data_IF_091211017979
#
_entry.id   IF_091211017979
#
_cell.length_a   1.000
_cell.length_b   1.000
_cell.length_c   1.000
_cell.angle_alpha   90.00
_cell.angle_beta   90.00
_cell.angle_gamma   90.00
#
_symmetry.space_group_name_H-M   'P 1'
#
loop_
_entity.id
_entity.type
_entity.pdbx_description
1 polymer ?
#
# COMPACT_ATOMS: atom_id res chain seq x y z
N UNK A 1 -34.02 24.49 7.25
CA UNK A 1 -32.90 24.26 8.15
C UNK A 1 -32.24 23.89 7.26
N UNK A 2 -31.24 24.04 6.29
CA UNK A 2 -30.42 23.62 5.41
C UNK A 2 -29.29 22.74 5.87
N UNK A 3 -28.73 21.51 5.41
CA UNK A 3 -27.84 20.43 5.40
C UNK A 3 -27.70 20.02 3.91
N UNK A 4 -26.28 20.98 3.71
CA UNK A 4 -25.80 20.57 2.47
C UNK A 4 -25.49 19.34 2.42
N UNK A 5 -25.58 18.07 1.43
CA UNK A 5 -24.63 17.90 0.08
C UNK A 5 -23.36 17.81 0.55
N UNK A 6 -22.60 16.41 0.57
CA UNK A 6 -21.37 15.71 -0.31
C UNK A 6 -22.45 14.17 -0.46
N UNK A 7 -22.87 14.03 -1.75
CA UNK A 7 -22.59 12.89 -2.39
C UNK A 7 -21.50 12.18 -2.32
N UNK A 8 -20.64 10.74 -2.25
CA UNK A 8 -19.65 10.13 -2.70
C UNK A 8 -20.55 9.34 -3.33
N UNK A 9 -20.75 9.23 -4.49
CA UNK A 9 -20.70 8.22 -5.44
C UNK A 9 -19.40 8.11 -6.04
N UNK A 10 -19.25 6.92 -5.92
CA UNK A 10 -18.06 6.73 -5.83
C UNK A 10 -18.61 4.89 -7.30
N UNK A 11 -19.00 5.16 -8.53
CA UNK A 11 -19.29 3.77 -9.23
C UNK A 11 -18.04 3.12 -9.65
N UNK A 12 -17.56 1.97 -8.82
CA UNK A 12 -16.58 1.20 -9.20
C UNK A 12 -17.76 -0.31 -9.86
N UNK A 13 -17.91 0.17 -11.02
CA UNK A 13 -17.75 -0.98 -12.55
C UNK A 13 -16.79 -1.78 -12.62
N UNK A 14 -16.60 -2.90 -11.95
CA UNK A 14 -16.44 -3.89 -12.82
C UNK A 14 -16.65 -4.58 -13.21
N UNK A 15 -16.85 -3.93 -14.56
CA UNK A 15 -16.73 -4.75 -15.46
C UNK A 15 -15.67 -6.02 -16.14
N UNK A 16 -16.30 -6.86 -15.71
CA UNK A 16 -15.82 -8.44 -16.15
C UNK A 16 -15.68 -8.39 -17.96
N UNK A 17 -14.47 -8.07 -18.34
CA UNK A 17 -14.60 -8.36 -19.99
C UNK A 17 -13.33 -9.49 -19.97
N UNK A 18 -14.08 -10.30 -20.63
CA UNK A 18 -13.81 -12.02 -20.88
C UNK A 18 -12.76 -11.57 -21.99
N UNK A 19 -11.88 -12.87 -22.33
CA UNK A 19 -10.81 -13.21 -23.49
C UNK A 19 -11.82 -12.86 -25.05
N UNK A 20 -11.62 -12.26 -25.73
CA UNK A 20 -11.97 -12.33 -26.93
C UNK A 20 -11.07 -11.95 -27.98
N UNK A 21 -9.89 -12.71 -28.64
CA UNK A 21 -9.36 -12.25 -29.50
C UNK A 21 -10.36 -12.30 -30.75
N UNK A 22 -9.43 -10.95 -31.83
CA UNK A 22 -9.19 -11.00 -33.00
C UNK A 22 -9.07 -9.89 -33.49
N UNK A 23 -7.90 -9.58 -34.63
CA UNK A 23 -7.72 -8.73 -35.66
C UNK A 23 -7.71 -7.11 -35.47
N UNK A 24 -6.51 -6.67 -36.13
CA UNK A 24 -6.63 -5.64 -36.64
C UNK A 24 -5.26 -5.05 -36.48
N UNK A 25 -4.54 -4.98 -37.07
CA UNK A 25 -2.88 -4.67 -37.38
C UNK A 25 -2.70 -3.04 -37.58
N UNK A 26 -1.13 -2.78 -37.15
CA UNK A 26 -0.81 -1.45 -37.64
C UNK A 26 -0.97 -0.09 -36.68
N UNK A 27 -0.26 0.44 -35.53
CA UNK A 27 0.81 1.53 -35.66
C UNK A 27 1.79 1.59 -34.50
N UNK A 28 2.69 1.66 -35.06
CA UNK A 28 3.66 1.46 -34.30
C UNK A 28 3.79 2.46 -32.80
N UNK A 29 4.18 1.75 -31.49
CA UNK A 29 5.00 2.41 -30.70
C UNK A 29 5.85 1.07 -30.42
N UNK A 30 7.27 0.53 -30.79
CA UNK A 30 8.50 -0.06 -29.82
C UNK A 30 8.07 0.37 -28.71
N UNK A 31 7.45 -0.14 -27.97
CA UNK A 31 7.39 -0.22 -26.39
C UNK A 31 8.15 -1.63 -26.08
N UNK A 32 9.48 -1.67 -25.53
CA UNK A 32 10.22 -2.72 -25.29
C UNK A 32 10.24 -3.58 -24.78
N UNK A 33 10.86 -5.03 -24.36
CA UNK A 33 10.11 -5.65 -23.62
C UNK A 33 10.34 -5.68 -22.05
N UNK A 34 9.97 -4.57 -21.39
CA UNK A 34 9.74 -4.18 -19.67
C UNK A 34 9.18 -5.49 -19.47
N UNK A 35 8.57 -5.55 -19.17
CA UNK A 35 7.40 -7.06 -18.91
C UNK A 35 8.31 -8.10 -18.05
N UNK A 36 9.25 -8.11 -18.44
CA UNK A 36 10.75 -9.75 -18.13
C UNK A 36 11.20 -8.52 -16.51
N UNK A 37 11.27 -7.35 -16.71
CA UNK A 37 12.15 -6.65 -15.63
C UNK A 37 11.05 -6.10 -14.25
N UNK A 38 9.55 -6.56 -14.39
CA UNK A 38 9.06 -6.20 -13.59
C UNK A 38 9.28 -7.33 -12.17
N UNK A 39 9.84 -7.90 -11.98
CA UNK A 39 11.07 -8.78 -11.16
C UNK A 39 12.45 -8.70 -10.81
N UNK A 40 13.14 -7.92 -11.74
CA UNK A 40 14.57 -7.76 -11.78
C UNK A 40 15.48 -8.02 -10.80
N UNK A 41 15.97 -9.15 -10.85
CA UNK A 41 17.42 -8.93 -9.55
C UNK A 41 18.47 -7.63 -9.46
N UNK A 42 18.24 -7.35 -11.29
CA UNK A 42 19.36 -6.13 -11.25
C UNK A 42 18.93 -4.76 -11.57
N UNK A 43 17.59 -4.37 -11.10
CA UNK A 43 16.88 -3.45 -10.42
C UNK A 43 17.09 -3.01 -8.57
N UNK A 44 17.10 -3.94 -8.38
CA UNK A 44 17.47 -4.67 -7.02
C UNK A 44 18.73 -4.28 -6.72
N UNK A 45 19.62 -4.30 -7.40
CA UNK A 45 21.34 -4.01 -7.61
C UNK A 45 21.51 -3.11 -7.27
N UNK A 46 20.50 -2.32 -8.44
CA UNK A 46 20.64 -0.50 -8.61
C UNK A 46 20.42 0.16 -7.97
N UNK A 47 19.54 0.01 -6.83
CA UNK A 47 18.95 0.32 -5.54
C UNK A 47 20.41 0.86 -4.54
N UNK A 48 19.87 2.22 -3.92
CA UNK A 48 21.43 2.48 -2.38
C UNK A 48 20.92 1.38 -1.68
N UNK A 49 21.89 1.15 -0.68
CA UNK A 49 21.73 0.19 0.56
C UNK A 49 20.56 0.45 1.51
N UNK A 50 20.43 2.28 1.40
CA UNK A 50 19.41 2.97 2.50
C UNK A 50 18.12 2.70 1.85
N UNK A 51 17.69 2.47 0.63
CA UNK A 51 16.66 2.96 -0.10
C UNK A 51 16.08 1.00 -0.03
N UNK A 52 16.98 0.51 -0.05
CA UNK A 52 16.45 -1.31 0.18
C UNK A 52 15.88 -1.42 1.90
N UNK A 53 16.96 -0.93 2.58
CA UNK A 53 16.67 -1.22 4.03
C UNK A 53 15.32 -0.23 3.90
N UNK A 54 15.38 0.70 3.43
CA UNK A 54 13.72 1.56 4.00
C UNK A 54 12.69 0.84 3.30
N UNK A 55 12.88 0.25 2.10
CA UNK A 55 11.72 -0.67 1.81
C UNK A 55 11.50 -1.94 2.49
N UNK A 56 12.40 -2.16 2.49
CA UNK A 56 12.10 -3.74 3.30
C UNK A 56 11.42 -3.54 5.11
N UNK A 57 12.17 -2.13 5.72
CA UNK A 57 11.13 -2.39 7.06
C UNK A 57 10.41 -1.33 6.77
N UNK A 58 9.93 -0.76 5.58
CA UNK A 58 8.21 -0.28 5.46
C UNK A 58 7.62 -1.54 5.36
N UNK A 59 8.09 -2.39 4.10
CA UNK A 59 7.06 -3.99 4.03
C UNK A 59 6.87 -4.48 5.07
N UNK A 60 7.96 -4.49 6.18
CA UNK A 60 8.24 -5.31 7.40
C UNK A 60 6.99 -4.89 8.61
N UNK A 61 6.94 -3.44 8.07
CA UNK A 61 6.71 -2.68 9.94
C UNK A 61 5.18 -2.35 9.35
N UNK A 62 4.58 -2.46 7.67
CA UNK A 62 3.24 -2.45 7.74
C UNK A 62 2.36 -3.81 7.46
N UNK A 63 3.21 -4.88 7.30
CA UNK A 63 2.58 -6.44 7.31
C UNK A 63 2.60 -6.42 8.63
N UNK A 64 3.80 -6.44 9.45
CA UNK A 64 3.38 -6.99 11.24
C UNK A 64 2.18 -5.50 12.41
N UNK A 65 2.00 -4.59 11.51
CA UNK A 65 0.93 -3.36 11.89
C UNK A 65 -0.47 -4.28 11.64
N UNK A 66 -0.86 -4.90 10.00
CA UNK A 66 -1.36 -5.53 9.56
C UNK A 66 -1.94 -6.99 10.14
N UNK A 67 -0.80 -7.38 10.79
CA UNK A 67 -1.03 -8.22 11.55
C UNK A 67 -1.56 -8.33 12.70
N UNK A 68 -1.05 -7.14 13.63
CA UNK A 68 -1.80 -6.86 14.67
C UNK A 68 -3.26 -6.14 14.43
N UNK A 69 -3.50 -5.95 13.77
CA UNK A 69 -4.68 -5.54 12.97
C UNK A 69 -5.76 -6.59 12.84
N UNK A 70 -5.19 -7.78 12.05
CA UNK A 70 -5.80 -8.82 12.19
C UNK A 70 -6.29 -9.90 13.81
N UNK A 71 -5.69 -9.25 14.78
CA UNK A 71 -6.02 -9.43 16.21
C UNK A 71 -6.89 -8.89 16.99
N UNK A 72 -7.92 -7.77 16.29
CA UNK A 72 -8.37 -6.19 17.09
C UNK A 72 -10.19 -6.82 17.22
N UNK A 73 -10.02 -8.12 17.04
CA UNK A 73 -11.46 -9.09 17.48
C UNK A 73 -11.68 -9.09 19.14
N UNK A 74 -10.75 -8.59 19.86
CA UNK A 74 -11.16 -8.48 21.36
C UNK A 74 -10.92 -7.08 21.65
N UNK A 75 -10.94 -7.09 23.13
CA UNK A 75 -10.83 -5.59 24.05
C UNK A 75 -9.12 -5.92 24.07
N UNK A 76 -8.61 -7.01 24.44
CA UNK A 76 -7.15 -7.15 25.01
C UNK A 76 -6.47 -7.01 23.30
N UNK A 77 -7.52 -7.25 22.37
CA UNK A 77 -6.29 -7.04 20.88
C UNK A 77 -6.16 -5.61 20.37
N UNK A 78 -7.49 -4.93 21.00
CA UNK A 78 -7.18 -3.28 20.48
C UNK A 78 -6.54 -2.65 21.00
N UNK A 79 -6.40 -3.22 22.92
CA UNK A 79 -5.36 -2.66 23.75
C UNK A 79 -4.05 -2.91 23.34
N UNK A 80 -4.02 -4.11 22.97
CA UNK A 80 -2.31 -4.24 22.13
C UNK A 80 -2.32 -3.73 20.95
N UNK A 81 -3.26 -3.82 19.82
CA UNK A 81 -3.04 -2.66 18.50
C UNK A 81 -2.83 -1.44 19.17
N UNK A 82 -3.40 -0.48 20.40
CA UNK A 82 -3.28 1.13 20.49
C UNK A 82 -2.09 1.21 21.63
N UNK A 83 -1.38 -0.01 21.55
CA UNK A 83 -0.22 0.38 22.47
C UNK A 83 1.00 -0.07 21.48
N UNK A 84 1.02 -0.74 20.82
CA UNK A 84 2.16 -1.13 19.42
C UNK A 84 1.92 -0.32 18.29
N UNK A 85 1.04 0.65 17.96
CA UNK A 85 0.45 1.05 16.60
C UNK A 85 1.18 2.10 16.81
N UNK A 86 1.55 3.29 17.85
CA UNK A 86 2.14 4.71 17.64
C UNK A 86 4.23 4.73 17.81
N UNK A 87 4.54 3.30 17.92
CA UNK A 87 5.91 3.44 17.43
C UNK A 87 5.82 2.40 16.25
N UNK A 88 4.87 2.10 15.81
CA UNK A 88 5.49 1.54 14.47
C UNK A 88 4.56 2.55 13.44
N UNK A 89 3.94 3.34 13.36
CA UNK A 89 3.57 4.57 12.88
C UNK A 89 4.81 5.29 12.61
N UNK A 90 5.74 5.59 13.80
CA UNK A 90 7.25 6.36 13.68
C UNK A 90 8.07 5.88 12.60
N UNK A 91 8.26 4.26 12.91
CA UNK A 91 8.93 3.30 12.09
C UNK A 91 8.66 3.57 10.33
N UNK A 92 7.04 3.42 10.20
CA UNK A 92 6.81 3.64 9.06
C UNK A 92 6.93 4.84 8.50
N UNK A 93 6.50 6.19 8.74
CA UNK A 93 6.96 7.14 8.55
C UNK A 93 8.73 7.55 8.50
N UNK A 94 9.29 7.38 9.00
CA UNK A 94 10.81 7.13 9.06
C UNK A 94 11.07 6.34 7.43
N UNK A 95 10.71 5.09 7.15
CA UNK A 95 10.99 4.45 6.31
C UNK A 95 10.14 5.08 5.37
N UNK A 96 9.09 5.73 5.37
CA UNK A 96 8.42 6.61 3.94
C UNK A 96 9.18 7.41 3.72
N UNK A 97 9.58 8.95 4.62
CA UNK A 97 10.30 9.49 3.87
C UNK A 97 11.72 9.27 3.59
N UNK A 98 12.11 7.87 3.82
CA UNK A 98 13.34 7.93 2.92
C UNK A 98 12.69 7.31 1.39
N UNK A 99 11.84 6.43 1.28
CA UNK A 99 11.32 5.75 -0.27
C UNK A 99 10.97 7.15 -0.97
N UNK A 100 9.95 8.32 -0.44
CA UNK A 100 9.17 9.79 -0.84
C UNK A 100 10.47 10.14 -1.23
N UNK A 101 11.52 10.74 -0.71
CA UNK A 101 12.68 11.19 -1.06
C UNK A 101 13.04 10.46 -2.44
N UNK A 102 13.02 9.41 -3.10
CA UNK A 102 13.95 8.59 -4.13
C UNK A 102 13.02 9.58 -5.46
N UNK A 103 13.93 9.62 -6.20
CA UNK A 103 13.62 10.46 -7.46
C UNK A 103 14.63 10.08 -8.61
N UNK A 104 14.07 10.45 -9.91
CA UNK A 104 14.58 9.91 -11.53
C UNK A 104 14.50 8.48 -11.52
N UNK A 105 15.80 8.18 -12.04
CA UNK A 105 16.08 6.31 -12.43
C UNK A 105 16.17 6.01 -10.66
N UNK A 106 16.50 6.26 -9.39
CA UNK A 106 16.46 5.20 -8.59
C UNK A 106 14.66 4.90 -8.20
N UNK A 107 13.92 6.28 -8.28
CA UNK A 107 12.85 5.84 -7.71
C UNK A 107 11.78 5.10 -8.88
N UNK A 108 12.72 4.66 -9.85
CA UNK A 108 11.94 3.91 -10.95
C UNK A 108 12.77 2.69 -10.58
N UNK A 109 13.72 1.95 -10.33
CA UNK A 109 14.07 0.78 -9.77
C UNK A 109 13.66 0.45 -8.78
N UNK A 110 13.18 1.45 -7.73
CA UNK A 110 12.46 1.68 -6.38
C UNK A 110 11.26 0.44 -6.89
N UNK A 111 10.38 0.86 -7.83
CA UNK A 111 9.13 0.70 -8.15
C UNK A 111 9.10 -0.38 -8.83
N UNK A 112 10.54 -0.34 -10.10
CA UNK A 112 10.29 -1.93 -10.78
C UNK A 112 10.62 -2.97 -9.66
N UNK A 113 11.22 -2.91 -8.79
CA UNK A 113 11.93 -3.98 -7.41
C UNK A 113 11.28 -4.13 -6.25
N UNK A 114 10.88 -3.51 -5.90
CA UNK A 114 9.72 -3.20 -4.52
C UNK A 114 7.87 -3.02 -4.76
N UNK A 115 7.86 -2.24 -5.89
CA UNK A 115 6.40 -1.95 -6.16
C UNK A 115 5.30 -2.89 -6.06
N UNK A 116 5.37 -4.24 -6.32
CA UNK A 116 4.77 -5.29 -6.18
C UNK A 116 4.79 -5.51 -4.92
N UNK A 117 5.69 -5.56 -3.86
CA UNK A 117 5.57 -6.16 -2.14
C UNK A 117 5.28 -5.13 -1.64
N UNK A 118 5.24 -3.67 -2.22
CA UNK A 118 4.93 -2.52 -1.42
C UNK A 118 3.35 -2.28 -1.70
N UNK A 119 3.01 -2.63 -3.06
CA UNK A 119 1.37 -2.40 -3.14
C UNK A 119 0.44 -3.65 -2.52
N UNK A 120 1.10 -4.70 -2.43
CA UNK A 120 0.39 -6.13 -1.99
C UNK A 120 0.39 -5.86 -0.30
N UNK A 121 1.33 -5.07 0.55
CA UNK A 121 1.31 -4.86 1.68
C UNK A 121 0.22 -3.52 2.00
N UNK A 122 0.23 -2.59 1.55
CA UNK A 122 -0.85 -1.76 1.15
C UNK A 122 -1.88 -1.96 1.03
N UNK A 123 -2.16 -2.33 -0.12
CA UNK A 123 -3.55 -3.17 -0.17
C UNK A 123 -4.09 -4.34 0.89
N UNK A 124 -2.86 -5.44 1.90
CA UNK A 124 -3.46 -6.28 2.67
C UNK A 124 -3.99 -5.38 4.11
N UNK A 125 -3.28 -3.92 4.53
CA UNK A 125 -3.12 -3.18 5.41
C UNK A 125 -4.13 -2.22 5.11
N UNK A 126 -4.65 -2.19 4.16
CA UNK A 126 -6.24 -1.18 3.77
C UNK A 126 -7.69 -2.36 4.06
N UNK A 127 -7.39 -3.95 3.49
CA UNK A 127 -8.48 -4.17 3.44
C UNK A 127 -8.55 -4.79 5.48
N UNK A 128 -7.23 -5.21 5.67
CA UNK A 128 -7.55 -5.31 6.90
C UNK A 128 -8.06 -4.12 7.93
N UNK A 129 -7.61 -3.05 7.95
CA UNK A 129 -8.23 -1.61 8.39
C UNK A 129 -9.41 -1.17 8.17
N UNK A 130 -9.85 -1.99 7.13
CA UNK A 130 -11.52 -1.42 6.76
C UNK A 130 -12.20 -2.66 7.49
N UNK A 131 -12.07 -4.02 7.53
CA UNK A 131 -12.22 -5.16 8.11
C UNK A 131 -12.52 -4.67 9.89
N UNK A 132 -11.53 -4.23 10.41
CA UNK A 132 -11.12 -3.75 11.69
C UNK A 132 -12.28 -2.72 12.24
N UNK A 133 -12.22 -2.09 10.85
CA UNK A 133 -13.24 -0.62 11.53
C UNK A 133 -14.68 -0.57 10.79
N UNK A 134 -15.42 -1.86 10.19
CA UNK A 134 -16.15 -1.86 9.87
C UNK A 134 -17.29 -2.32 10.94
N UNK A 135 -16.83 -2.23 12.28
CA UNK A 135 -17.65 -2.01 13.59
C UNK A 135 -17.76 -1.00 14.17
N UNK A 136 -18.56 -0.29 14.06
CA UNK A 136 -18.91 1.45 14.57
C UNK A 136 -18.02 1.84 15.94
N UNK A 137 -17.83 0.62 17.23
CA UNK A 137 -17.33 1.06 17.92
C UNK A 137 -15.69 0.95 18.00
N UNK A 138 -14.93 0.18 16.83
CA UNK A 138 -13.84 -0.21 16.47
C UNK A 138 -13.14 1.20 16.07
N UNK A 139 -13.99 1.39 15.02
CA UNK A 139 -13.98 2.86 14.26
C UNK A 139 -13.61 3.90 14.72
N UNK A 140 -14.45 4.46 15.93
CA UNK A 140 -14.07 5.19 16.48
C UNK A 140 -12.57 5.14 17.81
N UNK A 141 -12.64 4.11 17.85
CA UNK A 141 -10.75 3.89 18.58
C UNK A 141 -9.85 4.12 17.87
N UNK A 142 -10.22 3.08 16.57
CA UNK A 142 -8.76 3.01 15.95
C UNK A 142 -8.84 3.83 14.24
N UNK A 143 -9.94 4.81 14.23
CA UNK A 143 -9.71 5.33 12.79
C UNK A 143 -9.13 6.29 12.67
N UNK A 144 -8.61 7.10 13.78
CA UNK A 144 -7.85 7.91 13.80
C UNK A 144 -6.24 7.52 14.21
N UNK A 145 -5.79 7.03 14.47
CA UNK A 145 -4.46 6.00 14.34
C UNK A 145 -4.23 5.29 13.02
N UNK A 146 -5.19 4.59 12.62
CA UNK A 146 -5.46 4.04 11.23
C UNK A 146 -4.64 5.36 10.23
N UNK A 147 -5.29 6.41 9.95
CA UNK A 147 -5.94 8.03 9.41
C UNK A 147 -3.93 7.71 9.35
N UNK A 148 -3.16 7.97 10.47
CA UNK A 148 -1.91 8.25 10.33
C UNK A 148 -0.59 7.75 9.38
N UNK A 149 -1.18 6.89 9.17
CA UNK A 149 -0.41 5.82 8.30
C UNK A 149 -0.47 6.37 6.81
N UNK A 150 0.92 6.62 6.81
CA UNK A 150 1.06 7.29 4.85
C UNK A 150 1.12 6.00 4.48
N UNK A 151 0.48 5.19 3.61
CA UNK A 151 0.50 4.62 1.98
C UNK A 151 2.00 4.84 1.32
N UNK A 152 2.85 4.55 0.75
CA UNK A 152 3.98 4.59 -0.64
C UNK A 152 3.49 4.04 -1.82
N UNK A 153 3.42 5.19 -2.27
CA UNK A 153 2.78 4.85 -3.77
C UNK A 153 3.93 5.41 -4.78
#
# INVERSE_FOLDING_TARGET
>A
MKRNMSRRVLAVSVSAVFCTGIGGSMSGCETAPLRGLLNSPTAMQLLSPLVKDAANAYINDLTSLTGLLANVNSLDGVMNFVSAIQPMIEKLSSAYNTLSNTTGDERKWLLEAFGPKINSANAGFLNQSDDATSNWAWNKVLGSALDQVRLFE
#
